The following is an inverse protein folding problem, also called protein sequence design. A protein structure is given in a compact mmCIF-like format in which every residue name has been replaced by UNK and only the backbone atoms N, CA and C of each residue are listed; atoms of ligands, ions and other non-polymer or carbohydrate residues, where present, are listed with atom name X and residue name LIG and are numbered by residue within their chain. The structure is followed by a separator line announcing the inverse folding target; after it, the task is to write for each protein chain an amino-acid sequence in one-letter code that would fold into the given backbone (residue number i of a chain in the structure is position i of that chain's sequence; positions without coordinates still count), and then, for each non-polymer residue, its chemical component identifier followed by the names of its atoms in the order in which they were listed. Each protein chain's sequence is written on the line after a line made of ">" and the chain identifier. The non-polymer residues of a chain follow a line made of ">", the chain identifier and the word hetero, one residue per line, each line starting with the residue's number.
data_IF_520327494281
#
_entry.id   IF_520327494281
#
_cell.length_a   1.000
_cell.length_b   1.000
_cell.length_c   1.000
_cell.angle_alpha   90.00
_cell.angle_beta   90.00
_cell.angle_gamma   90.00
#
_symmetry.space_group_name_H-M   'P 1'
#
loop_
_entity.id
_entity.type
_entity.pdbx_description
1 polymer ?
#
# COMPACT_ATOMS: atom_id res chain seq x y z
N UNK A 1 39.57 -49.25 21.05
CA UNK A 1 38.94 -49.69 20.22
C UNK A 1 38.25 -47.74 19.76
N UNK A 2 38.63 -47.24 19.12
CA UNK A 2 37.86 -46.02 18.85
C UNK A 2 37.16 -45.03 19.52
N UNK A 3 37.44 -44.00 20.17
CA UNK A 3 36.24 -43.05 20.59
C UNK A 3 35.96 -42.68 19.47
N UNK A 4 34.75 -43.14 18.79
CA UNK A 4 33.69 -42.00 17.71
C UNK A 4 33.18 -40.99 18.63
N UNK A 5 33.57 -40.54 19.42
CA UNK A 5 32.66 -39.58 19.65
C UNK A 5 32.58 -38.33 18.51
N UNK A 6 31.09 -38.83 17.80
CA UNK A 6 30.45 -37.69 17.26
C UNK A 6 30.09 -36.52 17.62
N UNK A 7 31.30 -35.98 16.74
CA UNK A 7 31.58 -34.82 16.58
C UNK A 7 30.05 -33.98 15.82
N UNK A 8 29.03 -33.11 16.40
CA UNK A 8 28.07 -32.52 15.97
C UNK A 8 28.66 -32.13 14.78
N UNK A 9 28.18 -31.51 13.73
CA UNK A 9 28.49 -30.91 12.70
C UNK A 9 28.72 -29.70 12.96
N UNK A 10 29.55 -29.30 12.78
CA UNK A 10 29.95 -28.19 13.09
C UNK A 10 28.83 -26.64 13.13
N UNK A 11 28.58 -26.30 13.76
CA UNK A 11 27.28 -24.99 13.75
C UNK A 11 26.86 -24.41 12.79
N UNK A 12 28.56 -24.33 11.59
CA UNK A 12 28.36 -23.35 10.50
C UNK A 12 27.22 -24.33 9.41
N UNK A 13 26.75 -25.24 9.39
CA UNK A 13 26.38 -25.82 8.33
C UNK A 13 24.94 -25.75 8.51
N UNK A 14 24.55 -25.28 9.67
CA UNK A 14 22.98 -24.88 10.15
C UNK A 14 22.88 -23.30 10.31
N UNK A 15 23.71 -22.73 9.98
CA UNK A 15 23.74 -21.37 10.77
C UNK A 15 22.93 -20.95 8.82
N UNK A 16 21.99 -19.80 9.44
CA UNK A 16 21.60 -19.27 8.49
C UNK A 16 22.02 -18.17 7.38
N UNK A 17 22.16 -18.27 6.18
CA UNK A 17 22.99 -17.69 5.36
C UNK A 17 22.30 -16.60 5.19
N UNK A 18 22.64 -15.28 5.47
CA UNK A 18 21.87 -13.56 5.40
C UNK A 18 21.67 -13.53 4.04
N UNK A 19 20.14 -13.09 3.49
CA UNK A 19 19.85 -12.93 2.01
C UNK A 19 19.57 -11.46 2.14
N UNK A 20 20.56 -10.60 1.25
CA UNK A 20 20.32 -8.98 1.17
C UNK A 20 19.28 -8.97 0.18
N UNK A 21 19.47 -9.63 -0.96
CA UNK A 21 18.82 -9.34 -2.35
C UNK A 21 17.16 -9.26 -1.44
N UNK A 22 16.63 -10.19 -1.43
CA UNK A 22 15.03 -10.69 -0.83
C UNK A 22 14.56 -9.21 -0.52
N UNK A 23 15.04 -8.75 1.01
CA UNK A 23 14.72 -7.73 1.15
C UNK A 23 15.00 -6.46 0.32
N UNK A 24 15.94 -6.21 -0.29
CA UNK A 24 15.77 -4.81 -1.22
C UNK A 24 14.77 -5.15 -2.29
N UNK A 25 14.60 -6.64 -3.27
CA UNK A 25 13.47 -6.26 -4.01
C UNK A 25 12.20 -6.11 -3.41
N UNK A 26 12.15 -6.43 -2.15
CA UNK A 26 10.60 -6.25 -1.53
C UNK A 26 11.17 -4.62 -1.16
N UNK A 27 12.14 -3.60 -0.80
CA UNK A 27 11.88 -2.38 -0.46
C UNK A 27 11.59 -1.92 -1.90
N UNK A 28 11.99 -2.01 -2.70
CA UNK A 28 11.84 -1.33 -4.52
C UNK A 28 10.35 -1.30 -4.59
N UNK A 29 9.53 -2.75 -4.21
CA UNK A 29 8.24 -2.66 -4.64
C UNK A 29 7.47 -1.89 -3.44
N UNK A 30 7.59 -1.73 -2.21
CA UNK A 30 7.09 -1.08 -1.74
C UNK A 30 7.06 0.46 -1.78
N UNK A 31 8.28 0.91 -2.49
CA UNK A 31 8.64 2.25 -3.04
C UNK A 31 7.81 2.89 -3.65
N UNK A 32 7.37 1.25 -4.86
CA UNK A 32 6.76 1.91 -5.94
C UNK A 32 5.15 2.03 -5.75
N UNK A 33 4.84 0.85 -4.68
CA UNK A 33 3.28 1.16 -3.82
C UNK A 33 3.34 2.64 -3.01
N UNK A 34 3.96 2.70 -2.65
CA UNK A 34 3.79 3.46 -1.85
C UNK A 34 3.62 5.10 -2.53
N UNK A 35 4.32 5.26 -4.08
CA UNK A 35 4.38 6.35 -5.01
C UNK A 35 2.74 6.31 -5.31
N UNK A 36 2.13 4.95 -5.70
CA UNK A 36 0.43 4.78 -6.15
C UNK A 36 -0.33 5.37 -5.32
N UNK A 37 0.02 4.52 -3.96
CA UNK A 37 -0.95 5.30 -2.76
C UNK A 37 -0.64 7.07 -2.61
N UNK A 38 0.28 7.45 -2.92
CA UNK A 38 0.38 8.97 -3.01
C UNK A 38 -0.37 9.59 -4.07
N UNK A 39 -0.49 8.95 -5.19
CA UNK A 39 -1.09 9.50 -6.26
C UNK A 39 -2.35 9.46 -6.17
N UNK A 40 -2.87 8.92 -5.72
CA UNK A 40 -4.26 8.09 -5.46
C UNK A 40 -4.34 9.11 -3.97
N UNK A 41 -3.84 9.27 -3.31
CA UNK A 41 -4.56 9.87 -1.74
C UNK A 41 -4.55 11.60 -2.15
N UNK A 42 -3.44 11.87 -3.00
CA UNK A 42 -3.35 13.49 -3.97
C UNK A 42 -4.74 14.04 -4.56
N UNK A 43 -5.13 12.52 -5.63
CA UNK A 43 -6.34 12.59 -6.14
C UNK A 43 -7.87 12.82 -5.34
N UNK A 44 -7.77 12.22 -4.43
CA UNK A 44 -9.07 12.09 -3.17
C UNK A 44 -9.31 13.75 -2.59
N UNK A 45 -7.79 13.91 -2.15
CA UNK A 45 -7.08 15.46 -1.60
C UNK A 45 -8.18 16.73 -2.57
N UNK A 46 -7.89 16.43 -3.83
CA UNK A 46 -8.06 17.05 -4.54
C UNK A 46 -9.91 17.25 -5.29
N UNK A 47 -10.27 15.96 -4.88
CA UNK A 47 -11.61 16.21 -5.05
C UNK A 47 -12.43 16.51 -3.99
N UNK A 48 -11.68 16.27 -2.46
CA UNK A 48 -12.34 16.75 -1.05
C UNK A 48 -12.26 17.98 -1.12
N UNK A 49 -11.35 18.55 -1.70
CA UNK A 49 -11.13 20.64 -1.78
C UNK A 49 -11.88 21.07 -2.61
N UNK A 50 -12.49 20.18 -4.55
CA UNK A 50 -13.17 20.83 -4.90
C UNK A 50 -14.61 20.92 -4.58
N UNK A 51 -15.34 22.08 -4.97
CA UNK A 51 -16.81 22.49 -4.94
C UNK A 51 -17.40 21.61 -5.96
N UNK A 52 -17.14 21.88 -7.27
CA UNK A 52 -17.48 21.05 -8.47
C UNK A 52 -16.86 20.62 -9.00
N UNK A 53 -16.45 19.24 -9.65
CA UNK A 53 -15.93 18.82 -11.01
C UNK A 53 -16.02 20.15 -12.39
N UNK A 54 -15.14 20.20 -13.16
CA UNK A 54 -15.53 20.79 -14.46
C UNK A 54 -15.76 20.38 -15.23
N UNK A 55 -16.55 21.23 -16.07
CA UNK A 55 -17.16 20.32 -17.08
C UNK A 55 -16.45 19.55 -18.14
N UNK A 56 -14.93 19.89 -18.36
CA UNK A 56 -14.35 18.64 -19.08
C UNK A 56 -13.57 17.63 -18.03
N UNK A 57 -13.83 17.86 -17.20
CA UNK A 57 -13.58 16.40 -15.91
C UNK A 57 -14.86 15.35 -16.07
N UNK A 58 -15.86 16.24 -16.14
CA UNK A 58 -17.40 15.41 -15.85
C UNK A 58 -17.30 14.49 -17.66
N UNK A 59 -16.96 15.26 -18.51
CA UNK A 59 -17.18 14.74 -20.05
C UNK A 59 -15.81 14.09 -20.17
N UNK A 60 -15.30 13.97 -19.61
CA UNK A 60 -13.91 12.81 -19.62
C UNK A 60 -14.43 11.46 -18.69
N UNK A 61 -14.54 11.71 -17.51
CA UNK A 61 -15.31 10.56 -17.08
C UNK A 61 -16.54 9.84 -17.52
N UNK A 62 -17.47 10.70 -18.00
CA UNK A 62 -18.54 10.35 -18.20
C UNK A 62 -19.11 9.64 -19.46
N UNK A 63 -17.96 10.20 -20.48
CA UNK A 63 -18.23 9.79 -22.01
C UNK A 63 -18.12 8.35 -22.02
N UNK A 64 -17.55 7.40 -21.63
CA UNK A 64 -17.52 6.04 -21.73
C UNK A 64 -18.64 5.51 -21.14
N UNK A 65 -19.64 6.15 -20.01
CA UNK A 65 -20.59 5.67 -19.27
C UNK A 65 -22.02 5.53 -20.40
N UNK A 66 -22.01 7.30 -20.79
CA UNK A 66 -22.64 7.54 -21.95
C UNK A 66 -22.65 6.81 -23.48
N UNK A 67 -21.72 6.59 -24.13
CA UNK A 67 -21.23 5.76 -25.05
C UNK A 67 -22.03 4.37 -24.86
N UNK A 68 -21.71 3.52 -23.89
CA UNK A 68 -22.26 2.42 -23.28
C UNK A 68 -23.85 2.34 -22.73
N UNK A 69 -24.63 3.11 -23.27
CA UNK A 69 -26.04 3.68 -23.27
C UNK A 69 -26.68 3.97 -21.95
N UNK A 70 -25.64 4.28 -20.92
CA UNK A 70 -26.72 5.23 -19.40
C UNK A 70 -26.43 6.05 -19.52
N UNK A 71 -27.83 6.66 -19.18
CA UNK A 71 -28.71 8.05 -19.30
C UNK A 71 -28.07 8.45 -17.76
N UNK A 72 -26.67 8.75 -17.22
CA UNK A 72 -26.26 10.21 -15.96
C UNK A 72 -26.23 11.21 -16.76
N UNK A 73 -26.85 12.04 -16.39
CA UNK A 73 -26.83 13.47 -15.87
C UNK A 73 -25.69 14.36 -15.40
N UNK A 74 -24.99 15.33 -15.83
CA UNK A 74 -24.07 16.29 -15.22
C UNK A 74 -24.44 16.24 -13.87
N UNK A 75 -25.52 16.55 -13.20
CA UNK A 75 -26.00 16.64 -12.21
C UNK A 75 -26.24 15.64 -11.40
N UNK A 76 -26.75 14.73 -11.60
CA UNK A 76 -26.38 13.57 -10.85
C UNK A 76 -25.47 12.88 -10.33
N UNK A 77 -24.40 13.56 -11.13
CA UNK A 77 -22.86 12.92 -10.99
C UNK A 77 -22.30 14.23 -10.06
N UNK A 78 -22.54 15.08 -10.12
CA UNK A 78 -22.05 15.84 -9.21
C UNK A 78 -22.71 16.07 -7.44
N UNK A 79 -23.94 15.85 -7.93
CA UNK A 79 -24.80 15.43 -6.43
C UNK A 79 -24.25 14.48 -5.68
N UNK A 80 -23.90 12.86 -6.70
CA UNK A 80 -23.09 11.80 -6.20
C UNK A 80 -21.66 12.51 -5.74
N UNK A 81 -20.83 13.08 -6.54
CA UNK A 81 -19.48 13.70 -5.74
C UNK A 81 -19.64 14.31 -4.42
N UNK A 82 -20.35 15.41 -4.95
CA UNK A 82 -21.31 16.17 -3.65
C UNK A 82 -21.29 15.65 -2.24
N UNK A 83 -22.04 14.08 -2.31
CA UNK A 83 -22.17 13.35 -0.99
C UNK A 83 -21.34 12.70 -0.78
N UNK A 84 -20.35 12.23 -1.49
CA UNK A 84 -18.55 11.77 -1.01
C UNK A 84 -17.95 12.83 -0.16
N UNK A 85 -17.81 13.85 -0.30
CA UNK A 85 -16.90 14.73 -0.27
C UNK A 85 -17.76 15.37 1.14
N UNK A 86 -18.92 15.74 1.23
CA UNK A 86 -20.28 16.10 2.56
C UNK A 86 -20.05 14.88 3.43
N UNK A 87 -19.42 13.27 3.24
CA UNK A 87 -18.84 12.12 3.91
C UNK A 87 -17.97 12.20 4.54
N UNK A 88 -17.36 12.93 3.91
CA UNK A 88 -15.55 12.98 4.25
C UNK A 88 -14.89 11.53 4.27
N UNK A 89 -15.32 10.88 2.97
CA UNK A 89 -14.60 9.89 2.48
C UNK A 89 -13.68 10.10 1.73
N UNK A 90 -13.49 11.24 0.80
CA UNK A 90 -12.36 11.48 0.15
C UNK A 90 -11.36 11.98 1.16
N UNK A 91 -12.00 13.00 2.13
CA UNK A 91 -10.61 13.08 3.09
C UNK A 91 -9.63 12.05 3.67
N UNK A 92 -11.31 11.41 4.07
CA UNK A 92 -10.30 9.85 5.23
C UNK A 92 -9.51 9.09 4.18
N UNK A 93 -10.13 9.20 2.40
CA UNK A 93 -9.47 7.61 1.82
C UNK A 93 -7.89 8.83 1.51
N UNK A 94 -8.35 9.63 1.11
CA UNK A 94 -6.76 11.09 0.71
C UNK A 94 -5.89 10.82 1.70
N UNK A 95 -6.10 11.26 3.21
CA UNK A 95 -5.32 11.24 3.99
C UNK A 95 -4.80 9.98 4.62
N UNK A 96 -5.31 8.82 4.71
CA UNK A 96 -4.85 7.39 5.08
C UNK A 96 -3.78 7.03 4.13
N UNK A 97 -4.04 7.67 2.67
CA UNK A 97 -3.01 7.29 1.80
C UNK A 97 -2.51 8.02 1.31
N UNK A 98 -2.28 9.30 1.86
CA UNK A 98 -1.00 9.69 2.06
C UNK A 98 0.03 9.64 3.21
N UNK A 99 -0.47 9.88 4.43
CA UNK A 99 -0.06 9.27 5.56
C UNK A 99 0.96 8.11 5.50
N UNK A 100 0.10 7.04 4.96
CA UNK A 100 0.29 5.73 5.06
C UNK A 100 1.30 5.31 3.50
N UNK A 101 1.66 5.66 2.38
CA UNK A 101 2.56 6.23 1.77
C UNK A 101 3.58 6.69 1.84
N UNK A 102 3.29 7.78 2.30
CA UNK A 102 4.66 8.52 3.17
C UNK A 102 5.51 7.75 3.70
N UNK A 103 4.83 7.23 5.08
CA UNK A 103 5.73 5.98 5.79
C UNK A 103 6.23 4.69 5.17
N UNK A 104 5.04 4.02 4.36
CA UNK A 104 5.89 3.08 3.46
C UNK A 104 6.77 2.99 2.85
N UNK A 105 6.71 4.39 2.03
CA UNK A 105 7.75 5.58 1.38
C UNK A 105 9.41 5.28 2.30
N UNK A 106 9.37 5.96 3.32
CA UNK A 106 10.40 5.92 3.95
C UNK A 106 10.83 4.42 4.68
N UNK A 107 10.42 3.59 5.16
CA UNK A 107 10.36 2.63 5.45
C UNK A 107 11.21 1.63 4.50
N UNK A 108 10.47 1.57 3.00
CA UNK A 108 10.69 0.90 1.72
C UNK A 108 12.58 1.66 1.93
N UNK A 109 12.92 2.58 2.15
CA UNK A 109 14.10 3.27 1.73
C UNK A 109 15.25 2.42 3.06
N UNK A 110 14.66 2.55 4.17
CA UNK A 110 14.63 1.70 5.24
C UNK A 110 15.37 0.31 5.40
N UNK A 111 14.42 -0.25 4.83
CA UNK A 111 14.62 -1.65 4.31
C UNK A 111 15.38 -1.96 3.24
N UNK A 112 15.70 -1.17 2.15
CA UNK A 112 17.06 -1.14 1.54
C UNK A 112 18.31 -1.01 1.50
N UNK A 113 18.38 -0.41 3.04
CA UNK A 113 19.46 -0.16 3.51
C UNK A 113 19.67 -0.81 4.88
N UNK A 114 19.24 -2.57 4.65
CA UNK A 114 18.75 -3.60 5.42
C UNK A 114 18.34 -3.26 7.01
N UNK A 115 17.39 -1.69 7.47
CA UNK A 115 17.27 -2.06 8.57
C UNK A 115 16.04 -2.38 9.16
N UNK A 116 16.23 -3.50 10.09
CA UNK A 116 15.03 -3.79 10.91
C UNK A 116 14.12 -2.91 11.51
N UNK A 117 14.32 -1.92 11.30
CA UNK A 117 12.82 -0.74 11.41
C UNK A 117 12.32 -0.93 10.09
N UNK A 118 12.87 -0.76 9.16
CA UNK A 118 12.25 -0.66 8.08
C UNK A 118 11.01 -1.37 7.73
N UNK A 119 11.08 -3.03 7.73
CA UNK A 119 9.82 -3.77 7.57
C UNK A 119 8.53 -3.24 8.65
N UNK A 120 8.82 -2.43 10.11
CA UNK A 120 7.76 -2.37 11.13
C UNK A 120 7.41 -1.34 10.63
N UNK A 121 7.85 0.02 10.49
CA UNK A 121 7.35 0.71 10.09
C UNK A 121 6.77 0.57 8.76
N UNK A 122 6.97 -0.16 7.80
CA UNK A 122 6.18 -0.75 6.50
C UNK A 122 4.63 -0.93 6.72
N UNK A 123 4.69 -2.05 7.47
CA UNK A 123 3.40 -2.60 8.49
C UNK A 123 2.67 -1.30 9.01
N UNK A 124 3.54 -0.44 9.69
CA UNK A 124 2.07 0.41 9.99
C UNK A 124 1.59 1.31 9.23
N UNK A 125 2.73 2.01 7.95
CA UNK A 125 2.04 2.94 6.95
C UNK A 125 1.21 2.03 6.54
N UNK A 126 1.56 0.69 6.42
CA UNK A 126 0.19 0.17 5.29
C UNK A 126 -0.83 -0.57 5.88
N UNK A 127 -0.79 -0.49 7.44
CA UNK A 127 -2.20 -0.59 8.42
C UNK A 127 -2.97 0.74 8.19
N UNK A 128 -2.25 1.73 8.12
CA UNK A 128 -3.35 3.16 8.09
C UNK A 128 -3.81 3.33 6.92
N UNK A 129 -3.13 2.58 5.72
CA UNK A 129 -3.59 3.35 4.60
C UNK A 129 -4.73 1.99 4.10
N UNK A 130 -4.53 0.67 4.61
CA UNK A 130 -5.60 -0.32 4.58
C UNK A 130 -6.83 0.19 5.21
N UNK A 131 -6.94 0.56 6.80
CA UNK A 131 -7.99 1.11 7.54
C UNK A 131 -8.91 2.05 6.78
N UNK A 132 -7.87 3.39 6.42
CA UNK A 132 -8.39 4.36 6.08
C UNK A 132 -9.06 4.43 4.49
N UNK A 133 -8.45 3.30 3.93
CA UNK A 133 -8.50 3.38 2.39
C UNK A 133 -9.69 2.37 1.77
N UNK A 134 -10.03 1.23 2.68
CA UNK A 134 -10.96 0.50 2.87
C UNK A 134 -12.05 1.00 3.06
N UNK A 135 -11.93 1.58 4.21
CA UNK A 135 -13.00 2.41 4.73
C UNK A 135 -13.81 3.47 3.57
N UNK A 136 -12.78 4.58 3.38
CA UNK A 136 -13.35 5.41 2.49
C UNK A 136 -13.72 4.82 0.94
N UNK A 137 -12.91 4.20 0.75
CA UNK A 137 -13.76 3.22 -0.84
C UNK A 137 -15.15 1.94 -0.56
N UNK A 138 -14.89 2.06 0.74
CA UNK A 138 -16.60 1.51 1.05
C UNK A 138 -17.71 2.57 0.84
N UNK A 139 -17.16 3.35 2.23
CA UNK A 139 -18.42 4.90 1.87
C UNK A 139 -18.95 5.12 0.56
N UNK A 140 -17.38 5.23 -0.07
CA UNK A 140 -17.83 5.64 -2.22
C UNK A 140 -18.75 4.77 -2.48
N UNK A 141 -18.53 3.42 -2.24
CA UNK A 141 -19.42 2.69 -3.34
C UNK A 141 -21.08 2.37 -2.40
N UNK A 142 -21.51 2.90 -1.01
CA UNK A 142 -22.45 2.70 -0.81
C UNK A 142 -23.32 3.96 -1.11
N UNK A 143 -22.74 5.18 -1.30
CA UNK A 143 -23.25 6.43 -2.01
C UNK A 143 -23.51 6.46 -3.36
N UNK A 144 -22.51 5.56 -4.02
CA UNK A 144 -23.17 5.24 -5.38
C UNK A 144 -24.27 4.14 -5.50
N UNK A 145 -24.46 3.20 -4.81
CA UNK A 145 -25.54 2.39 -5.17
C UNK A 145 -26.86 3.40 -4.72
N UNK A 146 -26.89 4.56 -4.65
CA UNK A 146 -28.53 4.98 -4.51
C UNK A 146 -27.98 6.37 -5.70
N UNK A 147 -27.32 6.60 -5.73
CA UNK A 147 -27.00 7.99 -7.18
C UNK A 147 -26.67 7.87 -8.62
N UNK A 148 -26.12 6.46 -8.53
CA UNK A 148 -25.39 6.23 -9.75
C UNK A 148 -26.14 4.63 -10.22
N UNK A 149 -26.16 4.58 -12.26
CA UNK A 149 -26.22 3.20 -13.09
C UNK A 149 -25.50 2.04 -12.66
N UNK A 150 -26.07 1.23 -12.76
CA UNK A 150 -25.34 -0.43 -12.44
C UNK A 150 -24.02 -0.35 -12.30
N UNK A 151 -23.72 0.28 -13.86
CA UNK A 151 -22.58 0.18 -14.43
C UNK A 151 -21.20 0.93 -13.76
N UNK A 152 -21.61 2.00 -12.91
CA UNK A 152 -20.39 2.60 -11.82
C UNK A 152 -20.59 2.32 -11.07
N UNK A 153 -21.47 1.55 -10.40
CA UNK A 153 -21.68 1.19 -9.02
C UNK A 153 -20.83 0.11 -9.22
N UNK A 154 -20.70 -0.79 -10.16
CA UNK A 154 -19.87 -1.61 -10.04
C UNK A 154 -18.38 -1.13 -10.57
N UNK A 155 -17.85 -0.35 -11.22
CA UNK A 155 -16.97 0.63 -11.68
C UNK A 155 -16.38 0.75 -10.03
N UNK A 156 -16.96 1.25 -8.93
CA UNK A 156 -16.72 2.25 -7.78
C UNK A 156 -16.48 0.58 -6.90
N UNK A 157 -17.09 -0.81 -6.93
CA UNK A 157 -16.71 -1.68 -6.20
C UNK A 157 -15.76 -2.54 -6.23
N UNK A 158 -15.70 -2.58 -8.01
CA UNK A 158 -14.25 -2.77 -8.52
C UNK A 158 -13.17 -2.50 -7.67
N UNK A 159 -12.91 -1.06 -7.85
CA UNK A 159 -11.74 0.17 -7.54
C UNK A 159 -11.69 -0.04 -5.79
N UNK A 160 -12.94 -0.70 -4.93
CA UNK A 160 -12.73 -0.63 -3.57
C UNK A 160 -11.90 -1.88 -3.60
N UNK A 161 -12.47 -3.04 -4.12
CA UNK A 161 -11.18 -4.39 -4.14
C UNK A 161 -10.30 -4.15 -4.13
N UNK A 162 -9.86 -3.35 -5.71
CA UNK A 162 -8.31 -3.38 -6.31
C UNK A 162 -7.23 -2.69 -4.91
N UNK A 163 -8.06 -1.49 -4.19
CA UNK A 163 -7.27 -0.68 -3.00
C UNK A 163 -7.19 -2.23 -1.80
N UNK A 164 -8.36 -2.88 -1.68
CA UNK A 164 -7.91 -3.76 -0.84
C UNK A 164 -6.81 -4.73 -0.61
N UNK A 165 -7.37 -5.25 -1.96
CA UNK A 165 -5.83 -6.17 -2.71
C UNK A 165 -4.53 -5.43 -2.43
N UNK A 166 -4.20 -4.07 -3.06
CA UNK A 166 -2.75 -3.26 -3.22
C UNK A 166 -2.36 -3.27 -1.41
N UNK A 167 -3.36 -2.62 -0.50
CA UNK A 167 -2.61 -2.74 0.52
C UNK A 167 -2.51 -4.25 1.55
N UNK A 168 -3.50 -5.20 1.40
CA UNK A 168 -2.65 -6.20 1.73
C UNK A 168 -1.85 -6.70 1.02
N UNK A 169 -1.16 -6.60 -0.29
CA UNK A 169 0.12 -7.29 -0.70
C UNK A 169 1.07 -6.23 -0.03
N UNK A 170 0.87 -4.82 -0.09
CA UNK A 170 2.00 -4.23 0.80
C UNK A 170 2.28 -4.44 2.42
N UNK A 171 1.09 -5.11 3.38
CA UNK A 171 1.39 -5.65 4.36
C UNK A 171 2.16 -6.83 4.11
N UNK A 172 1.82 -8.05 3.50
CA UNK A 172 2.23 -9.09 3.09
C UNK A 172 3.77 -9.08 2.83
N UNK A 173 4.22 -8.13 1.13
CA UNK A 173 5.43 -7.68 1.16
C UNK A 173 6.64 -7.00 2.57
N UNK A 174 5.97 -6.56 3.25
CA UNK A 174 6.63 -5.70 4.46
C UNK A 174 6.94 -6.86 6.02
N UNK A 175 5.35 -7.89 5.77
CA UNK A 175 6.09 -8.88 6.70
C UNK A 175 7.29 -10.18 6.03
N UNK A 176 7.19 -10.05 4.88
CA UNK A 176 8.40 -11.22 4.43
C UNK A 176 9.72 -11.85 5.01
N UNK A 177 10.19 -9.71 4.94
CA UNK A 177 11.26 -9.72 5.81
C UNK A 177 11.52 -10.14 7.49
N UNK A 178 10.44 -10.28 8.08
CA UNK A 178 10.26 -10.24 9.14
C UNK A 178 9.81 -12.01 9.68
N UNK A 179 9.01 -12.45 8.36
CA UNK A 179 9.01 -14.40 8.70
C UNK A 179 9.96 -14.96 8.31
N UNK A 180 10.73 -14.36 7.12
CA UNK A 180 12.12 -15.11 6.52
C UNK A 180 13.11 -15.18 7.40
N UNK A 181 13.88 -16.02 7.90
CA UNK A 181 14.95 -16.28 8.95
C UNK A 181 16.59 -15.90 8.20
N UNK A 182 16.83 -16.07 7.24
CA UNK A 182 17.24 -15.70 6.21
C UNK A 182 17.63 -14.08 6.11
N UNK A 183 16.74 -13.73 5.36
CA UNK A 183 16.01 -12.05 4.97
C UNK A 183 16.39 -11.63 6.77
N UNK A 184 15.70 -12.22 7.60
CA UNK A 184 15.86 -11.59 8.76
C UNK A 184 17.54 -11.23 9.22
N UNK A 185 18.42 -12.37 9.11
CA UNK A 185 19.35 -12.49 9.66
C UNK A 185 20.30 -11.13 8.30
N UNK A 186 19.80 -10.55 7.78
CA UNK A 186 19.99 -9.79 6.51
C UNK A 186 19.92 -8.83 7.20
N UNK A 187 18.70 -8.27 7.64
CA UNK A 187 18.64 -6.89 8.53
C UNK A 187 19.34 -6.62 9.98
N UNK A 188 20.08 -7.77 10.61
CA UNK A 188 20.48 -7.39 11.83
C UNK A 188 22.27 -7.56 11.63
N UNK A 189 22.65 -6.80 10.47
CA UNK A 189 24.46 -7.33 10.60
C UNK A 189 24.81 -6.19 11.68
N UNK A 190 25.43 -6.79 12.60
CA UNK A 190 26.13 -6.13 13.81
C UNK A 190 27.93 -5.76 12.89
N UNK A 191 27.82 -4.51 12.54
CA UNK A 191 29.53 -4.41 12.47
C UNK A 191 30.55 -4.85 13.02
N UNK A 192 30.82 -5.86 13.10
CA UNK A 192 31.90 -6.44 13.43
C UNK A 192 33.17 -5.70 13.04
N UNK A 193 33.94 -4.71 14.25
CA UNK A 193 35.00 -4.34 14.38
C UNK A 193 36.14 -5.68 13.88
N UNK A 194 36.86 -5.50 12.97
CA UNK A 194 38.01 -6.43 12.82
C UNK A 194 39.36 -5.06 13.32
N UNK A 195 39.80 -4.75 14.54
CA UNK A 195 40.80 -4.16 14.75
C UNK A 195 42.16 -5.24 14.24
N UNK A 196 42.74 -4.89 13.11
CA UNK A 196 44.21 -5.16 12.67
C UNK A 196 44.88 -4.77 14.05
N UNK A 197 44.97 -5.58 14.73
CA UNK A 197 46.30 -5.43 15.57
C UNK A 197 47.71 -5.04 14.90
N UNK A 198 48.25 -3.99 15.27
CA UNK A 198 49.30 -4.02 14.58
C UNK A 198 50.72 -4.30 15.03
#
# INVERSE_FOLDING_TARGET
>A
MSGDDGLAPPAEIFATRPDEKGPKTVAILLIAGAMLMIFVGFGDLQNANSNDLSQEDLDTLLTNVRNQGDNITDEQYQQFHDNIRESGAYSIRGWSLMIGGIVVGLAGVLLFKLNLQGPKMAMCGAGIGFIGGTYGSWTIKTLSESALPEAMVLANEILTYVCGVCMVLCLALAGLPLMNASAKAALNQKIVFIAEQE
#
